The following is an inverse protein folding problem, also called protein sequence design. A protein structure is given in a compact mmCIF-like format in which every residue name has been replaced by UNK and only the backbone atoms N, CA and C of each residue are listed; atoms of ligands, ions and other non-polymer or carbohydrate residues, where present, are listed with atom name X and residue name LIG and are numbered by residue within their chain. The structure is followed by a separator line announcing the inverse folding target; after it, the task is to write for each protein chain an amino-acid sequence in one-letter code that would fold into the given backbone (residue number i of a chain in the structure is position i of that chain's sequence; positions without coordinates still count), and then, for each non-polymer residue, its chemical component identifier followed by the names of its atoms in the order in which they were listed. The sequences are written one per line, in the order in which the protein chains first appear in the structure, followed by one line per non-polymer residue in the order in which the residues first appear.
data_IF_154103747296
#
_entry.id   IF_154103747296
#
_cell.length_a   1.000
_cell.length_b   1.000
_cell.length_c   1.000
_cell.angle_alpha   90.00
_cell.angle_beta   90.00
_cell.angle_gamma   90.00
#
_symmetry.space_group_name_H-M   'P 1'
#
loop_
_entity.id
_entity.type
_entity.pdbx_description
1 polymer ?
#
# COMPACT_ATOMS: atom_id res chain seq x y z
N UNK A 1 1.21 10.60 -0.03
CA UNK A 1 1.84 9.95 0.69
C UNK A 1 1.35 9.10 1.69
N UNK A 2 0.43 9.37 2.51
CA UNK A 2 -0.43 8.51 3.45
C UNK A 2 -1.22 8.27 1.92
N UNK A 3 -2.10 8.93 1.10
CA UNK A 3 -3.16 8.52 0.34
C UNK A 3 -2.57 7.32 -0.80
N UNK A 4 -0.95 7.71 -0.88
CA UNK A 4 -0.81 6.70 -1.81
C UNK A 4 -0.53 5.08 -1.46
N UNK A 5 -0.20 5.69 -0.35
CA UNK A 5 0.10 4.02 0.67
C UNK A 5 -0.99 3.27 0.65
N UNK A 6 -2.31 4.33 1.21
CA UNK A 6 -3.86 3.70 1.35
C UNK A 6 -4.19 3.23 -0.03
N UNK A 7 -3.71 3.45 -1.49
CA UNK A 7 -4.90 3.03 -2.16
C UNK A 7 -3.33 1.65 -2.99
N UNK A 8 -1.96 2.48 -2.98
CA UNK A 8 -1.36 0.59 -2.86
C UNK A 8 -1.41 -0.71 -1.88
N UNK A 9 -2.12 -0.17 -0.46
CA UNK A 9 -2.65 -1.35 0.21
C UNK A 9 -3.49 -1.77 -0.36
N UNK A 10 -4.79 -1.15 -0.67
CA UNK A 10 -6.31 -1.46 -1.26
C UNK A 10 -5.47 -2.46 -2.37
N UNK A 11 -4.82 -2.01 -3.34
CA UNK A 11 -4.18 -3.09 -4.32
C UNK A 11 -3.94 -4.31 -4.50
N UNK A 12 -2.55 -3.93 -3.12
CA UNK A 12 -2.11 -5.61 -3.02
C UNK A 12 -2.73 -6.57 -1.84
N UNK A 13 -3.10 -5.81 -1.06
CA UNK A 13 -4.18 -6.77 0.19
C UNK A 13 -5.24 -7.58 -0.99
N UNK A 14 -5.81 -7.25 -2.23
CA UNK A 14 -6.92 -7.97 -2.58
C UNK A 14 -7.98 -7.33 -3.00
N UNK A 15 -8.12 -5.86 -1.95
CA UNK A 15 -9.63 -5.22 -2.24
C UNK A 15 -9.66 -4.96 -3.98
N UNK A 16 -9.46 -4.43 -4.90
CA UNK A 16 -8.70 -4.51 -6.05
C UNK A 16 -8.07 -5.99 -6.67
N UNK A 17 -8.56 -6.29 -7.55
CA UNK A 17 -8.18 -7.76 -8.16
C UNK A 17 -7.55 -7.25 -9.42
N UNK A 18 -6.72 -7.95 -9.63
CA UNK A 18 -5.67 -7.66 -10.98
C UNK A 18 -6.86 -7.63 -12.00
N UNK A 19 -6.47 -6.93 -13.06
CA UNK A 19 -7.77 -6.38 -14.20
C UNK A 19 -8.68 -5.77 -13.63
N UNK A 20 -9.17 -5.23 -12.54
CA UNK A 20 -10.60 -4.41 -12.03
C UNK A 20 -10.41 -3.02 -12.08
N UNK A 21 -11.45 -2.63 -12.85
CA UNK A 21 -11.46 -1.00 -12.74
C UNK A 21 -11.01 -0.61 -11.26
N UNK A 22 -10.58 0.49 -11.16
CA UNK A 22 -11.18 1.62 -10.48
C UNK A 22 -11.82 2.72 -10.43
N UNK A 23 -12.43 2.61 -9.18
CA UNK A 23 -13.28 4.00 -8.96
C UNK A 23 -13.01 5.52 -9.82
N UNK A 24 -13.89 6.13 -10.63
CA UNK A 24 -13.69 7.53 -10.65
C UNK A 24 -12.50 8.31 -9.45
N UNK A 25 -11.68 9.17 -10.23
CA UNK A 25 -10.72 10.10 -9.54
C UNK A 25 -12.12 11.08 -8.59
N UNK A 26 -13.13 10.97 -9.06
CA UNK A 26 -14.08 11.78 -8.10
C UNK A 26 -14.75 11.13 -6.92
N UNK A 27 -14.75 9.53 -7.30
CA UNK A 27 -15.50 8.86 -6.31
C UNK A 27 -14.40 8.52 -4.85
N UNK A 28 -13.15 8.41 -5.74
CA UNK A 28 -12.27 8.32 -4.66
C UNK A 28 -11.76 9.46 -4.04
N UNK A 29 -11.58 10.46 -4.13
CA UNK A 29 -11.24 11.65 -3.70
C UNK A 29 -12.24 11.87 -2.71
N UNK A 30 -13.75 11.35 -2.69
CA UNK A 30 -14.99 11.96 -2.14
C UNK A 30 -15.29 10.59 -1.12
N UNK A 31 -14.64 9.47 -1.31
CA UNK A 31 -14.32 8.52 0.05
C UNK A 31 -13.01 8.31 0.78
N UNK A 32 -11.88 9.26 0.05
CA UNK A 32 -10.66 9.36 1.06
C UNK A 32 -10.86 11.22 1.45
N UNK A 33 -11.67 11.86 1.05
CA UNK A 33 -12.05 12.88 1.77
C UNK A 33 -10.98 13.82 1.40
N UNK A 34 -10.07 14.26 -0.09
CA UNK A 34 -9.44 14.73 -0.42
C UNK A 34 -9.82 15.44 -1.74
N UNK A 35 -8.98 16.07 -1.75
CA UNK A 35 -9.28 17.35 -2.93
C UNK A 35 -9.44 16.24 -4.18
N UNK A 36 -10.05 16.16 -5.75
CA UNK A 36 -10.13 15.78 -6.97
C UNK A 36 -8.52 15.89 -7.26
N UNK A 37 -8.02 16.89 -6.88
CA UNK A 37 -6.61 17.43 -7.71
C UNK A 37 -5.95 16.29 -7.23
N UNK A 38 -5.62 16.38 -5.92
CA UNK A 38 -4.78 15.33 -5.26
C UNK A 38 -4.69 13.55 -5.81
N UNK A 39 -5.85 13.47 -5.43
CA UNK A 39 -6.05 12.40 -6.12
C UNK A 39 -5.86 12.15 -7.41
N UNK A 40 -5.79 12.93 -7.78
CA UNK A 40 -5.42 12.81 -9.76
C UNK A 40 -3.68 12.63 -9.69
N UNK A 41 -3.26 13.53 -8.59
CA UNK A 41 -1.92 13.03 -8.56
C UNK A 41 -1.66 11.73 -7.92
N UNK A 42 -1.99 11.30 -6.63
CA UNK A 42 -1.52 9.59 -6.62
C UNK A 42 -2.30 8.84 -8.03
N UNK A 43 -3.25 8.93 -8.60
CA UNK A 43 -2.97 8.13 -9.61
C UNK A 43 -2.20 8.15 -10.45
N UNK A 44 -1.91 9.29 -10.72
CA UNK A 44 -0.52 9.19 -11.86
C UNK A 44 0.38 8.57 -11.36
N UNK A 45 1.30 8.81 -9.97
CA UNK A 45 2.28 8.17 -9.57
C UNK A 45 2.41 6.48 -9.73
N UNK A 46 0.77 6.19 -9.09
CA UNK A 46 0.19 4.57 -9.42
C UNK A 46 0.54 4.19 -10.50
N UNK A 47 -0.07 5.24 -12.14
CA UNK A 47 0.45 4.87 -13.15
C UNK A 47 2.02 4.50 -13.38
N UNK A 48 2.72 5.88 -13.23
CA UNK A 48 4.04 5.41 -13.55
C UNK A 48 4.77 4.67 -12.61
N UNK A 49 3.91 4.02 -11.56
CA UNK A 49 4.99 2.99 -10.99
C UNK A 49 4.51 1.49 -11.69
N UNK A 50 3.28 1.19 -12.77
CA UNK A 50 2.96 0.55 -13.16
C UNK A 50 1.56 -0.39 -12.78
N UNK A 51 1.63 0.32 -11.38
CA UNK A 51 0.02 -0.59 -10.33
C UNK A 51 -0.99 -0.32 -11.01
N UNK A 52 -0.95 0.70 -12.18
CA UNK A 52 -2.42 1.36 -12.69
C UNK A 52 -1.98 1.38 -13.85
N UNK A 53 -3.35 1.30 -14.72
CA UNK A 53 -2.93 2.20 -16.46
C UNK A 53 -4.29 2.45 -16.58
N UNK A 54 -4.00 2.99 -17.72
CA UNK A 54 -5.25 3.98 -17.95
C UNK A 54 -5.22 3.32 -19.39
N UNK A 55 -6.83 3.08 -20.04
CA UNK A 55 -7.48 3.12 -20.96
C UNK A 55 -8.14 4.09 -21.50
N UNK A 56 -8.21 4.60 -22.93
CA UNK A 56 -8.66 6.02 -23.06
C UNK A 56 -10.27 5.84 -23.11
N UNK A 57 -10.74 5.40 -23.13
CA UNK A 57 -12.56 5.72 -22.80
C UNK A 57 -12.82 5.05 -22.27
N UNK A 58 -12.12 3.99 -21.00
CA UNK A 58 -12.77 3.59 -20.54
C UNK A 58 -12.36 3.57 -18.49
N UNK A 59 -10.89 4.18 -18.56
CA UNK A 59 -10.90 4.53 -17.32
C UNK A 59 -9.64 3.95 -17.04
N UNK A 60 -9.28 3.55 -15.51
CA UNK A 60 -7.74 3.32 -14.79
C UNK A 60 -8.14 1.92 -14.36
N UNK A 61 -7.04 0.79 -14.49
CA UNK A 61 -7.74 -0.21 -14.61
C UNK A 61 -6.41 -0.65 -13.53
N UNK A 62 -6.71 -1.87 -12.58
CA UNK A 62 -5.46 -2.14 -11.65
C UNK A 62 -4.54 -3.44 -12.87
N UNK A 63 -3.09 -3.67 -12.67
CA UNK A 63 -2.14 -4.16 -13.33
C UNK A 63 -2.44 -5.57 -13.36
N UNK A 64 -2.66 -6.30 -14.36
CA UNK A 64 -2.46 -7.83 -14.67
C UNK A 64 -1.03 -8.43 -14.33
N UNK A 65 -0.74 -7.74 -14.05
CA UNK A 65 1.01 -8.21 -13.55
C UNK A 65 1.20 -9.06 -12.15
N UNK A 66 0.92 -9.95 -11.35
CA UNK A 66 0.76 -10.39 -10.68
C UNK A 66 2.02 -10.06 -9.90
N UNK A 67 2.88 -10.54 -10.72
CA UNK A 67 4.67 -10.29 -9.94
C UNK A 67 5.01 -9.05 -9.83
N UNK A 68 4.59 -7.63 -10.08
CA UNK A 68 4.80 -6.75 -9.97
C UNK A 68 3.87 -6.52 -8.94
N UNK A 69 2.44 -6.86 -8.71
CA UNK A 69 1.79 -6.52 -7.27
C UNK A 69 2.32 -7.58 -6.33
N UNK A 70 3.23 -7.99 -6.12
CA UNK A 70 3.58 -8.80 -5.33
C UNK A 70 5.07 -8.25 -4.66
N UNK A 71 5.61 -8.11 -5.56
CA UNK A 71 6.73 -6.96 -5.64
C UNK A 71 6.31 -5.87 -4.74
N UNK A 72 5.72 -5.25 -5.03
CA UNK A 72 5.17 -4.02 -4.00
C UNK A 72 5.09 -4.32 -2.73
N UNK A 73 4.02 -5.58 -2.95
CA UNK A 73 3.36 -5.93 -1.29
C UNK A 73 4.14 -6.56 -0.46
N UNK A 74 5.67 -7.27 -0.74
CA UNK A 74 6.57 -7.01 -0.02
C UNK A 74 7.78 -6.19 0.10
N UNK A 75 7.61 -5.19 -0.79
CA UNK A 75 8.21 -3.66 -0.67
C UNK A 75 7.96 -2.51 0.28
N UNK A 76 6.34 -3.04 0.69
CA UNK A 76 5.83 -2.05 1.80
C UNK A 76 5.70 -2.71 3.18
N UNK A 77 5.81 -4.22 3.42
CA UNK A 77 5.85 -4.86 4.22
C UNK A 77 7.38 -4.18 5.03
N UNK A 78 8.31 -4.76 3.88
CA UNK A 78 9.78 -3.90 4.16
C UNK A 78 9.74 -2.83 4.72
N UNK A 79 9.05 -1.93 4.39
CA UNK A 79 9.48 -0.40 4.87
C UNK A 79 8.56 -0.19 6.11
N UNK A 80 7.62 -1.36 6.46
CA UNK A 80 6.84 -1.16 7.66
C UNK A 80 7.42 -1.98 8.69
N UNK A 81 8.41 -2.52 8.21
CA UNK A 81 9.33 -3.67 9.45
C UNK A 81 10.52 -2.54 9.63
N UNK A 82 10.98 -1.47 8.73
CA UNK A 82 12.02 -0.91 8.99
C UNK A 82 11.99 0.24 10.00
N UNK A 83 10.39 0.92 9.31
CA UNK A 83 9.75 1.90 10.64
C UNK A 83 9.58 1.07 11.52
N UNK A 84 8.90 0.00 12.25
CA UNK A 84 9.08 -0.06 13.13
C UNK A 84 10.49 -0.83 13.89
N UNK A 85 11.68 -1.48 13.42
CA UNK A 85 12.88 -1.69 13.79
C UNK A 85 13.20 -0.25 14.17
N UNK A 86 13.64 0.68 13.48
CA UNK A 86 13.62 2.27 14.05
C UNK A 86 12.76 2.89 15.49
N UNK A 87 11.26 2.23 15.72
CA UNK A 87 11.14 2.79 16.77
C UNK A 87 11.20 2.28 17.79
N UNK A 88 11.57 0.80 17.68
CA UNK A 88 12.15 -0.27 18.75
C UNK A 88 13.95 0.61 19.23
N UNK A 89 14.58 0.83 18.77
CA UNK A 89 15.98 1.27 18.55
C UNK A 89 15.60 2.24 19.53
N UNK A 90 14.84 3.77 19.43
CA UNK A 90 14.56 4.67 19.91
C UNK A 90 14.03 4.72 21.16
N UNK A 91 13.49 3.42 21.36
CA UNK A 91 12.92 2.81 23.16
C UNK A 91 14.22 2.45 23.86
N UNK A 92 14.91 2.00 23.14
CA UNK A 92 15.94 1.34 23.75
C UNK A 92 16.09 0.11 23.52
N UNK A 93 15.49 -0.36 22.75
CA UNK A 93 15.62 -1.94 22.51
C UNK A 93 16.61 -2.26 21.68
N UNK A 94 17.56 -3.49 22.29
CA UNK A 94 18.40 -4.16 21.06
C UNK A 94 17.58 -5.06 20.36
N UNK A 95 18.58 -5.35 19.69
CA UNK A 95 18.17 -6.46 18.45
C UNK A 95 17.60 -7.67 18.95
N UNK A 96 17.96 -8.53 20.16
CA UNK A 96 17.43 -9.02 20.44
C UNK A 96 16.18 -9.38 21.19
N UNK A 97 16.77 -8.20 21.97
CA UNK A 97 15.07 -7.86 22.96
C UNK A 97 14.00 -7.53 21.70
N UNK A 98 14.32 -6.93 20.65
CA UNK A 98 13.47 -6.99 19.62
C UNK A 98 12.89 -7.96 19.10
N UNK A 99 13.60 -8.96 18.45
CA UNK A 99 13.20 -9.97 18.40
C UNK A 99 12.16 -10.99 19.10
N UNK A 100 12.56 -11.17 20.41
CA UNK A 100 11.85 -11.99 21.37
C UNK A 100 10.49 -11.44 21.86
N UNK A 101 10.74 -9.75 21.68
CA UNK A 101 9.18 -9.33 21.59
C UNK A 101 8.35 -9.48 20.52
N UNK A 102 9.05 -9.58 19.23
CA UNK A 102 7.78 -9.81 17.83
C UNK A 102 7.24 -11.62 18.08
N UNK A 103 8.45 -12.16 18.69
CA UNK A 103 7.94 -13.87 18.69
C UNK A 103 6.85 -14.18 19.55
N UNK A 104 6.94 -13.08 20.83
CA UNK A 104 6.03 -13.05 21.74
C UNK A 104 4.79 -12.48 21.53
N UNK A 105 4.66 -11.17 20.84
CA UNK A 105 3.37 -10.72 20.25
C UNK A 105 2.63 -11.50 18.74
N UNK A 106 3.51 -12.96 18.30
CA UNK A 106 3.20 -13.27 17.50
C UNK A 106 2.43 -14.65 17.75
N UNK A 107 2.57 -15.20 18.78
CA UNK A 107 2.07 -15.87 20.03
C UNK A 107 0.42 -15.42 20.08
N UNK A 108 0.53 -14.30 20.74
CA UNK A 108 -0.46 -13.54 21.24
C UNK A 108 -1.51 -12.98 20.61
N UNK A 109 -1.25 -12.94 19.21
CA UNK A 109 -2.02 -11.65 18.34
C UNK A 109 -2.72 -13.27 17.31
N UNK A 110 -4.12 -13.27 17.17
CA UNK A 110 -4.65 -14.19 15.88
C UNK A 110 -4.41 -13.05 14.93
N UNK A 111 -4.00 -13.30 13.75
CA UNK A 111 -3.46 -13.07 12.23
C UNK A 111 -4.02 -13.73 12.00
#
# INVERSE_FOLDING_TARGET
LQLMERIQQDIVSGIYKPGDRLPSVRDLAVEAAVNPNTMQKALSELERSGLVYSQRTSGRFITEDTRLLDEMKTSLASEHILQFLEKMKQLGFQKEETAALIQKALKEVDL
#
